data_IF_423092203383
#
_entry.id   IF_423092203383
#
_cell.length_a   1.000
_cell.length_b   1.000
_cell.length_c   1.000
_cell.angle_alpha   90.00
_cell.angle_beta   90.00
_cell.angle_gamma   90.00
#
_symmetry.space_group_name_H-M   'P 1'
#
loop_
_entity.id
_entity.type
_entity.pdbx_description
1 polymer ?
#
# COMPACT_ATOMS: atom_id res chain seq x y z
N UNK A 1 -3.80 -8.64 -38.23
CA UNK A 1 -3.72 -7.09 -38.17
C UNK A 1 -4.26 -6.68 -36.98
N UNK A 2 -5.81 -7.26 -36.91
CA UNK A 2 -6.65 -6.51 -35.49
C UNK A 2 -5.95 -7.10 -34.16
N UNK A 3 -5.24 -8.06 -33.89
CA UNK A 3 -4.76 -8.26 -33.01
C UNK A 3 -3.45 -7.53 -32.12
N UNK A 4 -2.70 -6.84 -33.25
CA UNK A 4 -1.62 -5.83 -32.89
C UNK A 4 -2.28 -4.65 -32.25
N UNK A 5 -3.22 -3.90 -32.75
CA UNK A 5 -3.54 -2.89 -32.35
C UNK A 5 -4.23 -2.99 -31.20
N UNK A 6 -5.50 -3.93 -30.90
CA UNK A 6 -5.90 -3.99 -29.56
C UNK A 6 -4.89 -4.29 -28.74
N UNK A 7 -3.48 -4.84 -29.09
CA UNK A 7 -2.91 -5.09 -27.97
C UNK A 7 -1.78 -3.99 -27.26
N UNK A 8 -1.76 -3.30 -28.67
CA UNK A 8 -0.68 -1.85 -28.50
C UNK A 8 -1.95 -0.96 -27.94
N UNK A 9 -2.67 -0.70 -27.71
CA UNK A 9 -4.02 -0.05 -27.03
C UNK A 9 -4.19 -0.27 -25.35
N UNK A 10 -3.87 -1.78 -25.19
CA UNK A 10 -3.90 -2.24 -23.96
C UNK A 10 -2.58 -1.75 -23.18
N UNK A 11 -1.37 -2.37 -23.30
CA UNK A 11 -0.40 -1.71 -23.36
C UNK A 11 -0.29 -0.70 -23.06
N UNK A 12 -0.14 0.72 -24.17
CA UNK A 12 -0.73 2.29 -24.04
C UNK A 12 -1.59 2.42 -22.60
N UNK A 13 -2.53 2.25 -22.71
CA UNK A 13 -3.42 2.29 -21.23
C UNK A 13 -3.31 1.96 -19.98
N UNK A 14 -2.59 0.66 -19.94
CA UNK A 14 -1.73 -0.11 -19.01
C UNK A 14 -0.54 0.67 -18.42
N UNK A 15 0.53 1.25 -19.17
CA UNK A 15 1.57 1.94 -19.01
C UNK A 15 0.60 3.45 -18.17
N UNK A 16 -0.12 3.88 -18.97
CA UNK A 16 -0.82 5.74 -18.31
C UNK A 16 -1.33 4.82 -17.17
N UNK A 17 -2.20 4.19 -16.43
CA UNK A 17 -2.77 3.43 -15.44
C UNK A 17 -1.34 3.37 -14.66
N UNK A 18 -0.50 2.32 -15.14
CA UNK A 18 0.80 2.34 -14.23
C UNK A 18 1.38 3.35 -13.65
N UNK A 19 1.66 4.72 -14.27
CA UNK A 19 2.28 5.68 -14.35
C UNK A 19 1.51 6.87 -13.05
N UNK A 20 -0.10 7.07 -13.35
CA UNK A 20 -0.90 7.49 -12.48
C UNK A 20 -0.77 6.99 -10.97
N UNK A 21 -0.84 5.28 -11.39
CA UNK A 21 -0.83 5.02 -10.12
C UNK A 21 0.05 4.64 -9.07
N UNK A 22 1.26 5.18 -9.65
CA UNK A 22 2.45 5.24 -9.08
C UNK A 22 2.67 6.93 -8.28
N UNK A 23 2.51 7.39 -9.29
CA UNK A 23 2.35 8.83 -9.00
C UNK A 23 1.29 9.20 -7.54
N UNK A 24 0.18 9.00 -7.56
CA UNK A 24 -0.86 8.60 -6.66
C UNK A 24 -0.06 8.08 -5.45
N UNK A 25 0.38 6.84 -5.68
CA UNK A 25 0.63 5.97 -4.13
C UNK A 25 1.77 7.03 -4.29
N UNK A 26 2.59 7.38 -4.50
CA UNK A 26 3.71 7.84 -3.99
C UNK A 26 3.73 9.28 -3.11
N UNK A 27 2.62 10.11 -3.82
CA UNK A 27 1.97 11.80 -3.29
C UNK A 27 1.54 10.90 -1.88
N UNK A 28 0.59 10.27 -1.86
CA UNK A 28 -0.74 9.52 -0.47
C UNK A 28 0.70 9.21 0.61
N UNK A 29 1.73 8.62 -0.04
CA UNK A 29 2.47 8.21 1.27
C UNK A 29 3.03 9.03 1.47
N UNK A 30 3.60 10.37 1.02
CA UNK A 30 4.27 11.07 1.27
C UNK A 30 3.32 12.23 2.00
N UNK A 31 2.07 12.32 1.49
CA UNK A 31 1.03 13.20 2.40
C UNK A 31 1.14 12.13 4.14
N UNK A 32 1.18 10.98 4.30
CA UNK A 32 0.55 10.22 4.72
C UNK A 32 1.84 10.22 5.85
N UNK A 33 3.03 10.39 5.56
CA UNK A 33 4.23 10.44 6.28
C UNK A 33 4.38 11.98 7.31
N UNK A 34 4.25 12.84 6.12
CA UNK A 34 4.51 14.32 6.84
C UNK A 34 2.78 14.69 7.58
N UNK A 35 2.15 14.42 7.25
CA UNK A 35 1.09 14.23 8.41
C UNK A 35 0.59 13.05 9.73
N UNK A 36 1.83 12.38 9.33
CA UNK A 36 1.99 11.95 10.61
C UNK A 36 0.72 10.44 10.48
N UNK A 37 -0.04 10.12 9.74
CA UNK A 37 -1.56 9.36 10.34
C UNK A 37 -1.57 8.05 10.96
N UNK A 38 -0.43 7.19 10.15
CA UNK A 38 -0.38 6.24 10.79
C UNK A 38 0.31 6.40 12.39
N UNK A 39 0.57 7.11 12.93
CA UNK A 39 0.83 7.30 14.29
C UNK A 39 -0.14 7.83 15.55
N UNK A 40 -1.26 8.90 14.55
CA UNK A 40 -1.97 9.39 14.91
C UNK A 40 -3.64 8.40 15.12
N UNK A 41 -3.67 7.32 13.95
CA UNK A 41 -4.59 6.06 14.01
C UNK A 41 -4.19 5.19 15.18
N UNK A 42 -3.01 4.71 15.23
CA UNK A 42 -2.49 4.13 16.21
C UNK A 42 -2.78 4.48 18.09
N UNK A 43 -2.69 5.94 18.09
CA UNK A 43 -2.64 6.20 19.57
C UNK A 43 -4.20 6.48 19.43
N UNK A 44 -5.01 6.84 18.19
CA UNK A 44 -6.55 6.82 18.50
C UNK A 44 -7.34 5.95 18.79
N UNK A 45 -6.93 4.59 18.21
CA UNK A 45 -7.15 2.80 18.64
C UNK A 45 -6.68 2.50 19.49
N UNK A 46 -5.75 3.21 20.42
CA UNK A 46 -4.95 2.68 21.60
C UNK A 46 -6.03 3.40 22.45
N UNK A 47 -6.40 4.86 22.32
CA UNK A 47 -7.44 5.47 23.42
C UNK A 47 -8.77 5.18 23.48
N UNK A 48 -9.37 4.48 21.95
CA UNK A 48 -10.53 3.64 22.16
C UNK A 48 -10.47 1.90 22.79
N UNK A 49 -9.59 1.61 22.56
CA UNK A 49 -9.40 0.28 23.01
C UNK A 49 -9.53 0.47 24.54
N UNK A 50 -9.04 1.30 25.56
CA UNK A 50 -8.35 1.38 26.85
C UNK A 50 -9.58 2.00 27.22
N UNK A 51 -10.41 2.49 26.05
CA UNK A 51 -11.99 3.59 26.94
C UNK A 51 -11.14 5.37 27.72
N UNK A 52 -10.04 5.75 27.30
CA UNK A 52 -9.38 6.93 27.29
C UNK A 52 -9.24 7.43 26.37
N UNK A 53 -10.69 8.36 25.58
CA UNK A 53 -10.53 9.27 25.05
C UNK A 53 -9.78 10.69 25.50
N UNK A 54 -9.96 11.09 26.89
CA UNK A 54 -9.17 12.07 27.20
C UNK A 54 -7.60 12.14 27.10
N UNK A 55 -6.94 11.09 26.89
CA UNK A 55 -5.54 10.71 27.37
C UNK A 55 -5.07 11.07 28.59
N UNK A 56 -6.15 10.91 29.90
CA UNK A 56 -5.79 11.06 31.06
C UNK A 56 -5.13 10.06 31.97
N UNK A 57 -5.92 8.55 31.30
CA UNK A 57 -5.69 7.60 31.97
C UNK A 57 -4.80 6.75 31.93
N UNK A 58 -4.89 5.55 31.69
CA UNK A 58 -4.31 4.27 31.17
C UNK A 58 -3.24 4.72 29.88
N UNK A 59 -4.08 5.11 28.67
CA UNK A 59 -3.32 5.47 27.45
C UNK A 59 -2.38 6.55 27.95
N UNK A 60 -2.58 7.06 28.52
CA UNK A 60 -1.37 8.14 28.31
C UNK A 60 -0.04 7.41 29.41
N UNK A 61 -0.30 6.65 30.58
CA UNK A 61 0.52 5.83 31.30
C UNK A 61 1.17 4.56 30.16
N UNK A 62 0.42 4.61 29.16
CA UNK A 62 0.94 3.47 28.36
C UNK A 62 2.42 4.12 27.80
N UNK A 63 1.71 5.43 27.03
CA UNK A 63 2.57 6.18 26.48
C UNK A 63 4.14 6.71 26.79
N UNK A 64 3.66 6.97 28.44
CA UNK A 64 4.94 7.36 29.47
C UNK A 64 6.13 6.40 28.85
N UNK A 65 5.79 5.14 29.23
CA UNK A 65 6.40 3.78 29.05
C UNK A 65 7.07 3.44 28.36
N UNK A 66 8.66 3.55 28.67
CA UNK A 66 9.71 3.03 27.74
C UNK A 66 9.97 2.20 26.42
N UNK A 67 9.14 0.79 26.45
CA UNK A 67 8.74 -0.06 25.88
C UNK A 67 8.03 0.03 24.97
N UNK A 68 6.85 1.44 24.95
CA UNK A 68 6.15 1.79 24.08
C UNK A 68 6.57 2.90 23.06
N UNK A 69 6.64 4.19 23.60
CA UNK A 69 7.71 5.12 23.62
C UNK A 69 8.80 5.88 23.74
N UNK A 70 9.92 4.92 23.59
CA UNK A 70 11.27 4.99 23.71
C UNK A 70 11.86 6.72 23.52
N UNK A 71 11.03 7.56 22.49
CA UNK A 71 11.63 8.59 22.35
C UNK A 71 11.14 9.57 23.10
N UNK A 72 9.68 9.71 24.30
CA UNK A 72 9.40 10.40 24.94
C UNK A 72 9.90 10.51 26.10
N UNK A 73 9.75 11.38 26.92
CA UNK A 73 10.49 11.83 28.14
C UNK A 73 9.78 10.95 28.95
N UNK A 74 8.11 10.55 28.62
CA UNK A 74 7.09 10.03 30.01
C UNK A 74 6.20 11.44 30.49
N UNK A 75 6.93 12.83 30.81
CA UNK A 75 6.39 13.69 31.10
C UNK A 75 4.59 14.35 30.26
N UNK A 76 4.22 14.00 29.54
CA UNK A 76 3.39 14.31 28.46
C UNK A 76 2.13 14.32 29.35
N UNK A 77 1.68 15.51 29.60
CA UNK A 77 0.62 16.24 29.94
C UNK A 77 -0.96 15.92 29.55
N UNK A 78 -0.53 15.64 28.00
CA UNK A 78 -1.55 15.34 26.83
C UNK A 78 -1.09 15.02 25.89
N UNK A 79 -1.95 14.73 24.81
CA UNK A 79 -1.62 14.18 23.19
C UNK A 79 -1.09 14.60 22.59
N UNK A 80 -1.40 16.32 22.63
CA UNK A 80 -0.25 17.35 22.19
C UNK A 80 1.45 17.47 22.83
N UNK A 81 1.32 17.23 23.84
CA UNK A 81 2.28 17.27 24.46
C UNK A 81 3.43 16.30 24.38
N UNK A 82 2.69 15.05 23.47
CA UNK A 82 4.23 14.20 23.53
C UNK A 82 4.96 14.35 21.70
N UNK A 83 6.31 14.29 22.43
CA UNK A 83 7.39 14.56 21.95
C UNK A 83 7.32 14.07 20.56
N UNK A 84 7.23 12.50 20.57
CA UNK A 84 6.82 11.39 19.68
C UNK A 84 5.51 10.78 19.37
N UNK A 85 5.26 10.12 18.80
CA UNK A 85 4.19 9.24 18.69
C UNK A 85 4.97 7.73 17.45
N UNK A 86 4.66 6.83 18.48
CA UNK A 86 5.28 5.57 17.33
C UNK A 86 4.05 5.27 16.91
N UNK A 87 4.01 5.23 14.94
CA UNK A 87 3.53 4.43 14.17
C UNK A 87 3.31 3.03 14.49
N UNK A 88 3.91 2.05 15.36
CA UNK A 88 3.93 0.94 15.72
C UNK A 88 4.61 0.48 17.35
N UNK A 89 3.84 -0.01 17.69
CA UNK A 89 3.95 -0.54 18.92
C UNK A 89 3.86 -2.38 18.79
N UNK A 90 4.76 -2.88 19.30
CA UNK A 90 4.63 -4.11 19.77
C UNK A 90 4.01 -5.15 20.44
N UNK A 91 3.05 -5.92 19.91
CA UNK A 91 1.91 -6.74 20.82
C UNK A 91 2.49 -6.77 22.86
N UNK A 92 3.84 -7.45 22.65
CA UNK A 92 4.12 -8.00 23.74
C UNK A 92 4.68 -6.98 24.32
N UNK A 93 5.11 -5.56 23.77
CA UNK A 93 5.66 -4.67 24.48
C UNK A 93 4.21 -3.64 25.12
N UNK A 94 3.17 -4.04 24.33
CA UNK A 94 1.90 -2.95 24.56
C UNK A 94 1.63 -4.23 25.64
N UNK A 95 1.41 -4.93 26.24
CA UNK A 95 1.10 -5.94 27.02
C UNK A 95 1.99 -5.40 28.37
N UNK A 96 3.41 -6.06 28.33
CA UNK A 96 4.34 -5.33 29.30
C UNK A 96 3.79 -3.96 30.03
N UNK A 97 4.02 -3.20 28.89
CA UNK A 97 3.49 -1.48 29.04
C UNK A 97 2.12 -1.43 30.43
N UNK A 98 1.15 -2.08 29.70
CA UNK A 98 0.14 -2.51 30.52
C UNK A 98 -0.35 -2.64 31.75
N UNK A 99 0.51 -4.19 32.18
CA UNK A 99 0.79 -4.64 33.45
C UNK A 99 1.47 -3.67 34.15
N UNK A 100 2.71 -2.74 33.79
CA UNK A 100 3.41 -2.15 34.58
C UNK A 100 2.38 -0.96 34.99
N UNK A 101 1.65 -0.70 34.10
CA UNK A 101 1.17 0.60 34.59
C UNK A 101 -0.45 -0.03 35.49
N UNK A 102 -0.84 -1.08 35.47
CA UNK A 102 -1.60 -1.34 36.29
C UNK A 102 -1.64 -2.39 37.87
N UNK A 103 -0.44 -3.38 37.50
CA UNK A 103 0.11 -3.48 38.77
C UNK A 103 0.99 -2.74 40.05
N UNK A 104 0.87 -2.92 41.19
CA UNK A 104 1.28 -2.17 42.15
C UNK A 104 2.05 -3.04 42.40
N UNK A 105 2.45 -4.13 42.84
CA UNK A 105 3.80 -5.01 42.91
C UNK A 105 4.19 -5.70 42.23
N UNK A 106 5.53 -5.37 41.25
CA UNK A 106 5.94 -6.05 40.20
C UNK A 106 6.01 -7.44 40.18
N UNK A 107 5.83 -8.69 39.42
CA UNK A 107 6.08 -10.13 39.30
C UNK A 107 4.28 -10.53 40.08
N UNK A 108 4.00 -10.01 41.15
CA UNK A 108 3.06 -10.50 42.21
C UNK A 108 1.82 -10.55 41.53
N UNK A 109 1.35 -12.50 40.50
CA UNK A 109 0.18 -12.57 40.05
C UNK A 109 -0.84 -12.45 41.07
N UNK A 110 -0.89 -12.58 42.32
CA UNK A 110 -1.86 -12.94 42.85
C UNK A 110 -2.56 -11.69 43.14
N UNK A 111 -1.71 -10.17 43.36
CA UNK A 111 -1.51 -8.90 43.34
C UNK A 111 -2.22 -8.31 42.44
N UNK A 112 -1.63 -8.29 40.82
CA UNK A 112 -2.06 -8.28 40.05
C UNK A 112 -3.53 -8.62 39.66
N UNK A 113 -4.24 -9.43 39.86
CA UNK A 113 -5.52 -10.22 40.26
C UNK A 113 -6.50 -8.52 40.59
N UNK A 114 -6.21 -8.43 41.54
CA UNK A 114 -6.99 -7.22 42.84
C UNK A 114 -6.62 -5.88 42.21
N UNK A 115 -5.35 -5.32 41.40
CA UNK A 115 -5.16 -4.40 40.83
C UNK A 115 -5.85 -4.09 39.90
N UNK A 116 -6.38 -5.18 38.99
CA UNK A 116 -6.94 -5.80 38.02
C UNK A 116 -8.34 -4.96 38.24
N UNK A 117 -9.33 -5.30 39.76
CA UNK A 117 -10.41 -5.40 40.16
C UNK A 117 -10.65 -3.70 40.33
N UNK A 118 -9.04 -3.01 40.35
CA UNK A 118 -8.98 -1.33 40.65
C UNK A 118 -9.07 -0.62 39.37
N UNK A 119 -9.65 -1.43 37.88
CA UNK A 119 -9.53 -0.71 36.82
C UNK A 119 -10.70 0.23 36.60
N UNK A 120 -11.29 1.51 36.39
CA UNK A 120 -11.89 2.33 36.52
C UNK A 120 -13.17 1.86 35.15
N UNK A 121 -12.74 1.66 34.19
CA UNK A 121 -13.30 0.98 33.26
C UNK A 121 -14.24 -0.31 33.40
N UNK A 122 -15.28 -0.55 33.43
CA UNK A 122 -15.83 -1.60 33.64
C UNK A 122 -15.57 -2.66 32.50
N UNK A 123 -15.62 -2.06 31.22
CA UNK A 123 -15.27 -2.91 30.15
C UNK A 123 -14.14 -3.68 30.23
N UNK A 124 -12.98 -2.73 30.11
CA UNK A 124 -11.33 -3.03 30.34
C UNK A 124 -11.44 -3.98 31.63
N UNK A 125 -11.80 -3.50 33.05
CA UNK A 125 -11.92 -4.59 33.95
C UNK A 125 -12.05 -6.19 33.08
N UNK A 126 -13.24 -5.71 33.08
CA UNK A 126 -13.85 -7.58 32.61
C UNK A 126 -13.32 -7.98 31.54
N UNK A 127 -12.61 -7.14 30.73
CA UNK A 127 -11.96 -8.17 29.54
C UNK A 127 -10.14 -8.70 30.18
N UNK A 128 -9.61 -7.67 30.97
CA UNK A 128 -8.64 -8.01 31.78
C UNK A 128 -8.35 -9.60 33.08
N UNK A 129 -9.73 -9.10 33.29
CA UNK A 129 -9.92 -10.28 34.46
C UNK A 129 -10.44 -12.08 33.41
N UNK A 130 -11.23 -11.73 32.77
CA UNK A 130 -11.17 -12.55 31.74
C UNK A 130 -9.87 -13.34 31.48
N UNK A 131 -8.96 -12.83 30.64
CA UNK A 131 -7.80 -12.98 30.38
C UNK A 131 -7.41 -13.77 31.51
N UNK A 132 -6.70 -12.80 32.82
CA UNK A 132 -6.60 -12.93 34.07
C UNK A 132 -6.58 -14.23 34.84
N UNK A 133 -8.46 -14.72 34.52
CA UNK A 133 -8.63 -16.55 34.96
C UNK A 133 -7.84 -17.35 33.96
N UNK A 134 -8.46 -17.20 32.67
CA UNK A 134 -7.37 -18.14 31.87
C UNK A 134 -6.41 -18.74 31.95
N UNK A 135 -5.28 -17.89 32.81
CA UNK A 135 -4.13 -17.88 32.56
C UNK A 135 -3.31 -18.85 34.04
N UNK A 136 -4.47 -18.84 34.91
CA UNK A 136 -3.98 -19.55 35.51
C UNK A 136 -2.66 -19.56 36.77
N UNK A 137 -2.67 -18.50 36.80
CA UNK A 137 -1.05 -17.69 37.61
C UNK A 137 0.45 -17.55 37.08
N UNK A 138 0.11 -17.51 35.43
CA UNK A 138 1.20 -17.69 35.14
C UNK A 138 1.19 -15.99 34.14
N UNK A 139 2.16 -15.42 34.56
CA UNK A 139 2.42 -14.01 34.61
C UNK A 139 2.71 -13.75 32.75
N UNK A 140 3.52 -14.62 32.13
CA UNK A 140 3.92 -14.85 31.19
C UNK A 140 2.80 -14.90 29.83
N UNK A 141 2.03 -15.69 29.94
CA UNK A 141 0.42 -16.58 29.11
C UNK A 141 -0.61 -15.25 29.70
N UNK A 142 -0.50 -14.34 30.72
CA UNK A 142 -1.34 -13.02 30.85
C UNK A 142 -1.24 -12.21 29.76
N UNK A 143 0.40 -11.71 30.11
CA UNK A 143 0.87 -10.90 28.74
C UNK A 143 1.02 -11.06 27.72
N UNK A 144 1.27 -12.69 27.02
CA UNK A 144 0.55 -13.05 25.74
C UNK A 144 -0.87 -12.84 25.76
N UNK A 145 -1.54 -13.33 26.41
CA UNK A 145 -3.04 -13.15 26.49
C UNK A 145 -3.49 -11.26 25.88
N UNK A 146 -2.84 -10.59 26.70
CA UNK A 146 -3.23 -9.35 26.67
C UNK A 146 -2.71 -8.67 24.95
N UNK A 147 -1.20 -9.32 24.70
CA UNK A 147 -0.70 -8.92 23.56
C UNK A 147 -1.83 -9.65 22.38
N UNK A 148 -2.27 -11.21 22.24
CA UNK A 148 -3.11 -10.68 21.38
C UNK A 148 -4.48 -10.25 21.32
N UNK A 149 -5.26 -9.99 22.23
CA UNK A 149 -6.05 -9.17 22.30
C UNK A 149 -5.77 -7.54 21.59
N UNK A 150 -4.68 -7.15 21.93
CA UNK A 150 -4.03 -5.74 21.03
C UNK A 150 -4.10 -5.82 19.59
N UNK A 151 -3.64 -7.17 19.08
CA UNK A 151 -3.06 -7.34 18.24
C UNK A 151 -4.16 -7.10 17.22
N UNK A 152 -5.59 -8.37 17.88
CA UNK A 152 -6.77 -8.27 17.35
C UNK A 152 -7.42 -7.14 17.23
N UNK A 153 -7.26 -5.94 18.41
CA UNK A 153 -8.01 -5.02 18.39
C UNK A 153 -7.30 -3.70 17.01
N UNK A 154 -6.17 -4.26 16.88
CA UNK A 154 -5.03 -3.06 15.62
C UNK A 154 -5.22 -3.68 14.97
N UNK A 155 -5.81 -5.05 13.97
CA UNK A 155 -6.15 -5.59 13.16
C UNK A 155 -7.48 -4.43 12.71
N UNK A 156 -8.46 -4.38 13.48
CA UNK A 156 -9.56 -3.80 13.58
C UNK A 156 -9.01 -2.41 13.02
N UNK A 157 -8.69 -1.51 13.71
CA UNK A 157 -7.65 -0.44 13.71
C UNK A 157 -7.29 -0.31 12.44
N UNK A 158 -5.94 -1.12 11.78
CA UNK A 158 -5.43 -1.00 10.58
C UNK A 158 -6.47 -1.28 9.42
N UNK A 159 -7.83 -2.05 9.63
CA UNK A 159 -8.96 -1.78 8.54
C UNK A 159 -9.77 -0.77 8.03
N UNK A 160 -9.74 -0.04 9.36
CA UNK A 160 -10.07 1.34 8.76
C UNK A 160 -9.44 2.42 8.27
N UNK A 161 -8.30 2.24 8.97
CA UNK A 161 -7.04 2.89 8.23
C UNK A 161 -7.30 2.54 6.56
N UNK A 162 -6.89 1.30 6.32
CA UNK A 162 -7.00 1.28 5.02
C UNK A 162 -8.06 1.12 3.86
N UNK A 163 -9.35 1.11 4.68
CA UNK A 163 -10.41 1.87 3.58
C UNK A 163 -10.39 3.55 3.57
N UNK A 164 -9.91 4.21 4.27
CA UNK A 164 -9.55 5.60 4.55
C UNK A 164 -8.37 6.19 3.56
N UNK A 165 -7.74 5.21 3.63
CA UNK A 165 -6.44 5.48 2.67
C UNK A 165 -6.78 5.11 1.33
N UNK A 166 -7.69 3.84 1.17
CA UNK A 166 -7.87 3.99 -0.51
C UNK A 166 -8.89 5.33 -0.94
N UNK A 167 -9.82 5.56 -0.30
CA UNK A 167 -10.70 6.77 -0.35
C UNK A 167 -10.17 8.40 -0.75
N UNK A 168 -8.56 7.98 -0.05
CA UNK A 168 -7.92 9.32 -0.14
C UNK A 168 -7.50 8.86 -1.63
N UNK A 169 -6.77 7.82 -2.13
CA UNK A 169 -6.48 7.53 -3.21
C UNK A 169 -6.97 7.88 -4.29
N UNK A 170 -8.40 7.31 -4.59
CA UNK A 170 -9.56 7.56 -5.32
C UNK A 170 -9.46 9.38 -5.23
N UNK A 171 -9.46 9.95 -3.91
CA UNK A 171 -9.96 11.37 -4.55
C UNK A 171 -8.54 12.39 -4.85
N UNK A 172 -7.80 12.05 -4.66
CA UNK A 172 -5.98 12.48 -4.98
C UNK A 172 -6.00 11.98 -6.39
N UNK A 173 -6.67 10.58 -6.78
CA UNK A 173 -6.24 10.50 -8.43
C UNK A 173 -7.40 11.14 -9.08
N UNK A 174 -8.74 11.34 -8.69
CA UNK A 174 -9.58 12.52 -9.14
C UNK A 174 -9.08 13.63 -9.48
N UNK A 175 -8.63 13.81 -8.29
CA UNK A 175 -7.95 15.46 -8.27
C UNK A 175 -6.92 15.63 -9.72
N UNK A 176 -6.14 14.56 -9.72
CA UNK A 176 -4.86 14.77 -10.64
C UNK A 176 -5.51 14.75 -11.97
N UNK A 177 -6.69 13.57 -12.15
CA UNK A 177 -7.46 13.18 -13.52
C UNK A 177 -7.76 14.19 -13.93
N UNK A 178 -8.66 15.35 -13.23
CA UNK A 178 -9.37 16.36 -13.57
C UNK A 178 -8.19 17.97 -13.80
N UNK A 179 -7.08 17.64 -12.96
CA UNK A 179 -6.11 18.72 -12.90
C UNK A 179 -5.41 18.98 -14.18
N UNK A 180 -4.86 17.58 -14.28
CA UNK A 180 -4.02 17.27 -15.68
C UNK A 180 -4.79 16.91 -17.28
N UNK A 181 -6.59 16.91 -16.77
CA UNK A 181 -7.13 16.48 -17.65
C UNK A 181 -6.94 14.86 -18.79
N UNK A 182 -6.97 13.87 -17.55
CA UNK A 182 -6.45 12.80 -17.62
C UNK A 182 -7.57 11.89 -17.75
N UNK A 183 -8.11 12.21 -19.10
CA UNK A 183 -9.64 11.42 -19.58
C UNK A 183 -9.34 9.88 -20.27
N UNK A 184 -9.91 8.83 -19.59
CA UNK A 184 -9.41 7.46 -19.87
C UNK A 184 -10.57 7.07 -21.18
N UNK A 185 -11.40 8.00 -21.35
CA UNK A 185 -12.20 7.57 -22.48
C UNK A 185 -11.59 8.44 -23.64
N UNK A 186 -10.79 9.69 -23.60
CA UNK A 186 -10.27 10.34 -24.84
C UNK A 186 -8.78 9.38 -24.83
N UNK A 187 -7.97 9.07 -23.71
CA UNK A 187 -6.90 8.09 -23.79
C UNK A 187 -7.36 7.22 -25.08
N UNK A 188 -8.11 6.27 -24.49
CA UNK A 188 -8.72 5.10 -25.41
C UNK A 188 -8.87 5.77 -26.82
N UNK A 189 -9.89 6.55 -27.48
CA UNK A 189 -9.93 6.86 -28.71
C UNK A 189 -8.52 7.22 -29.07
N UNK A 190 -7.74 7.81 -28.12
CA UNK A 190 -6.48 8.51 -29.55
C UNK A 190 -5.58 7.24 -29.61
N UNK A 191 -5.53 6.76 -28.54
CA UNK A 191 -4.58 5.17 -29.10
C UNK A 191 -5.12 4.19 -29.79
N UNK A 192 -6.50 4.34 -29.78
CA UNK A 192 -7.09 3.87 -31.19
C UNK A 192 -7.18 4.07 -32.46
N UNK A 193 -6.94 5.41 -32.46
CA UNK A 193 -7.20 5.84 -33.66
C UNK A 193 -5.22 6.28 -34.52
N UNK A 194 -4.34 6.10 -33.54
CA UNK A 194 -2.94 6.12 -33.56
C UNK A 194 -2.17 5.36 -32.75
N UNK A 195 -2.30 3.98 -33.61
CA UNK A 195 -1.59 2.97 -32.68
C UNK A 195 0.07 2.61 -32.80
N UNK A 196 0.60 3.74 -33.57
CA UNK A 196 1.89 4.15 -33.34
C UNK A 196 2.23 4.51 -32.31
N UNK A 197 1.49 5.55 -31.74
CA UNK A 197 1.83 6.02 -30.72
C UNK A 197 2.05 5.20 -29.00
N UNK A 198 0.95 3.90 -29.21
CA UNK A 198 0.95 3.22 -28.33
C UNK A 198 2.50 2.30 -28.14
N UNK A 199 2.60 2.06 -29.79
CA UNK A 199 4.30 1.27 -29.82
C UNK A 199 5.55 1.89 -29.16
N UNK A 200 5.31 3.09 -29.75
CA UNK A 200 6.89 4.19 -29.45
C UNK A 200 6.06 4.26 -27.68
N UNK A 201 5.57 4.37 -27.09
CA UNK A 201 5.35 4.59 -25.50
C UNK A 201 6.08 3.28 -24.75
N UNK A 202 5.69 1.70 -25.45
CA UNK A 202 6.25 0.65 -25.47
C UNK A 202 7.65 0.23 -25.58
N UNK A 203 8.51 0.94 -26.91
CA UNK A 203 9.46 0.77 -27.28
C UNK A 203 10.35 2.19 -26.45
N UNK A 204 10.18 2.78 -25.53
CA UNK A 204 10.30 3.85 -24.42
C UNK A 204 11.31 3.00 -23.88
N UNK A 205 12.87 2.87 -23.63
CA UNK A 205 13.78 2.20 -22.30
C UNK A 205 12.99 2.62 -21.05
N UNK A 206 13.35 1.89 -20.13
CA UNK A 206 12.99 1.75 -19.20
C UNK A 206 13.74 3.25 -18.11
N UNK A 207 14.19 3.83 -18.80
CA UNK A 207 15.13 5.26 -17.70
C UNK A 207 14.22 6.54 -19.23
N UNK A 208 14.07 7.35 -17.97
CA UNK A 208 13.22 8.90 -18.12
C UNK A 208 14.41 9.71 -19.00
N UNK A 209 14.14 9.19 -19.87
CA UNK A 209 15.43 10.43 -20.86
C UNK A 209 14.48 11.30 -21.40
N UNK A 210 14.92 12.61 -22.24
CA UNK A 210 14.63 13.46 -22.98
C UNK A 210 13.33 12.79 -23.96
N UNK A 211 13.63 11.81 -24.72
CA UNK A 211 13.02 11.34 -25.61
C UNK A 211 11.71 11.00 -25.05
N UNK A 212 11.81 9.91 -23.80
CA UNK A 212 10.95 9.79 -23.02
C UNK A 212 9.35 10.50 -22.85
N UNK A 213 9.98 11.92 -22.20
CA UNK A 213 9.35 12.71 -22.07
C UNK A 213 8.74 13.36 -22.98
N UNK A 214 9.04 13.70 -24.23
CA UNK A 214 8.56 14.34 -25.23
C UNK A 214 7.26 12.95 -25.97
N UNK A 215 8.17 12.06 -25.91
CA UNK A 215 6.25 11.13 -26.01
C UNK A 215 5.20 11.01 -24.80
N UNK A 216 5.47 11.15 -23.73
CA UNK A 216 4.52 11.69 -22.72
C UNK A 216 4.02 13.08 -22.84
N UNK A 217 4.74 13.97 -23.45
CA UNK A 217 4.05 14.93 -24.28
C UNK A 217 3.15 14.80 -25.44
N UNK A 218 3.05 14.29 -26.30
CA UNK A 218 2.61 13.65 -27.22
C UNK A 218 1.00 12.89 -26.69
N UNK A 219 0.86 12.17 -25.89
CA UNK A 219 -0.24 11.78 -25.04
C UNK A 219 -1.30 12.82 -24.77
N UNK A 220 -2.69 13.04 -25.54
CA UNK A 220 -3.87 13.47 -25.63
C UNK A 220 -4.22 14.03 -23.66
N UNK A 221 -3.13 14.51 -22.43
CA UNK A 221 -3.42 14.26 -22.02
C UNK A 221 -3.11 16.49 -21.69
N UNK A 222 -3.96 17.15 -20.50
CA UNK A 222 -4.22 18.48 -20.66
C UNK A 222 -5.37 19.12 -20.97
N UNK A 223 -5.30 20.43 -21.23
CA UNK A 223 -6.35 21.42 -21.49
C UNK A 223 -6.49 21.99 -22.25
N UNK A 224 -7.13 21.63 -23.43
CA UNK A 224 -7.40 22.23 -24.73
C UNK A 224 -7.66 23.60 -24.51
N UNK A 225 -9.01 23.52 -23.81
CA UNK A 225 -9.75 24.92 -23.57
C UNK A 225 -10.13 25.15 -22.07
N UNK A 226 -9.65 26.22 -21.67
CA UNK A 226 -10.04 26.48 -20.26
C UNK A 226 -10.72 28.13 -20.32
N UNK A 227 -11.86 28.02 -19.84
CA UNK A 227 -12.79 27.93 -18.80
C UNK A 227 -13.01 26.54 -19.50
N UNK A 228 -13.93 25.29 -18.93
CA UNK A 228 -14.23 24.06 -19.83
C UNK A 228 -16.11 24.21 -20.05
N UNK A 229 -16.54 24.35 -20.94
CA UNK A 229 -17.86 24.10 -21.70
C UNK A 229 -18.81 23.08 -21.04
N UNK A 230 -19.53 23.36 -20.10
CA UNK A 230 -20.63 22.54 -19.46
C UNK A 230 -21.84 21.88 -20.76
N UNK A 231 -21.21 21.01 -21.25
CA UNK A 231 -21.76 20.62 -22.37
C UNK A 231 -21.91 18.84 -22.50
N UNK A 232 -22.82 17.81 -23.18
CA UNK A 232 -22.38 16.94 -23.35
C UNK A 232 -21.09 16.44 -23.45
N UNK A 233 -20.31 16.78 -24.45
CA UNK A 233 -18.90 16.51 -24.05
C UNK A 233 -18.47 16.59 -22.95
N UNK A 234 -18.54 17.14 -21.97
CA UNK A 234 -18.22 17.53 -20.93
C UNK A 234 -18.54 16.77 -19.44
N UNK A 235 -19.66 15.63 -19.89
CA UNK A 235 -20.30 15.00 -18.93
C UNK A 235 -19.60 13.86 -19.24
N UNK A 236 -19.05 13.72 -20.54
CA UNK A 236 -18.33 12.58 -21.36
C UNK A 236 -16.77 12.41 -20.29
N UNK A 237 -16.55 13.36 -21.20
CA UNK A 237 -15.06 13.62 -20.30
C UNK A 237 -14.62 13.36 -18.95
N UNK A 238 -16.09 13.97 -17.92
CA UNK A 238 -15.89 13.64 -16.18
C UNK A 238 -16.29 12.61 -16.46
N UNK A 239 -16.73 11.50 -16.52
CA UNK A 239 -16.90 9.91 -16.84
C UNK A 239 -15.67 9.61 -16.89
N UNK A 240 -14.80 9.67 -18.03
CA UNK A 240 -13.83 9.77 -18.66
C UNK A 240 -12.90 9.65 -17.15
N UNK A 241 -12.43 11.15 -15.91
CA UNK A 241 -12.18 11.14 -14.95
C UNK A 241 -12.47 9.93 -14.09
N UNK A 242 -13.71 10.24 -13.84
CA UNK A 242 -13.73 9.11 -13.18
C UNK A 242 -13.47 7.44 -13.31
N UNK A 243 -13.94 7.51 -14.26
CA UNK A 243 -12.86 6.04 -14.80
C UNK A 243 -11.60 6.21 -14.59
N UNK A 244 -10.43 6.93 -14.90
CA UNK A 244 -9.20 7.23 -14.57
C UNK A 244 -8.93 6.69 -13.10
N UNK A 245 -9.99 7.56 -12.33
CA UNK A 245 -9.93 7.67 -10.84
C UNK A 245 -9.94 6.13 -10.54
N UNK A 246 -11.11 5.68 -10.98
CA UNK A 246 -11.35 4.23 -10.47
C UNK A 246 -9.80 3.07 -10.75
N UNK A 247 -8.95 3.69 -11.98
CA UNK A 247 -7.59 2.41 -12.10
C UNK A 247 -6.95 2.84 -10.90
N UNK A 248 -6.90 3.70 -9.70
CA UNK A 248 -5.97 4.20 -8.66
C UNK A 248 -6.48 2.54 -7.56
N UNK A 249 -7.47 2.09 -7.72
CA UNK A 249 -7.88 1.25 -6.10
C UNK A 249 -7.42 -0.15 -6.83
N UNK A 250 -6.77 -0.57 -7.96
CA UNK A 250 -6.05 -1.76 -8.23
C UNK A 250 -4.53 -1.43 -7.44
N UNK A 251 -4.18 0.16 -7.03
CA UNK A 251 -2.59 0.23 -7.03
C UNK A 251 -1.69 -0.02 -7.99
N UNK A 252 -0.63 0.46 -8.23
CA UNK A 252 0.43 0.54 -8.80
C UNK A 252 1.24 -1.15 -8.69
N UNK A 253 1.27 -1.89 -8.26
CA UNK A 253 1.87 -3.33 -8.34
C UNK A 253 1.01 -3.98 -9.30
N UNK A 254 -0.63 -3.96 -8.96
CA UNK A 254 -1.57 -4.57 -10.03
C UNK A 254 -1.64 -4.07 -11.70
N UNK A 255 -0.90 -2.80 -11.67
CA UNK A 255 -0.78 -2.27 -12.92
C UNK A 255 0.84 -2.70 -13.47
N UNK A 256 1.40 -2.51 -12.86
CA UNK A 256 3.02 -3.22 -13.43
C UNK A 256 3.03 -4.63 -13.72
N UNK A 257 2.08 -5.45 -13.13
CA UNK A 257 1.91 -6.73 -13.37
C UNK A 257 1.23 -7.28 -14.62
N UNK A 258 0.02 -6.67 -14.88
CA UNK A 258 -0.80 -6.14 -16.31
C UNK A 258 0.35 -5.53 -17.37
N UNK A 259 1.25 -5.15 -16.98
CA UNK A 259 1.92 -4.82 -18.05
C UNK A 259 3.17 -5.65 -18.70
N UNK A 260 3.66 -6.34 -17.60
CA UNK A 260 4.59 -7.11 -17.66
C UNK A 260 3.81 -8.56 -18.58
N UNK A 261 2.55 -8.62 -18.00
CA UNK A 261 1.87 -9.72 -18.82
C UNK A 261 1.75 -9.44 -20.26
N UNK A 262 1.06 -8.31 -20.42
CA UNK A 262 0.86 -7.77 -21.59
C UNK A 262 2.19 -8.10 -22.42
N UNK A 263 2.94 -6.90 -21.84
CA UNK A 263 4.15 -7.70 -22.51
C UNK A 263 4.88 -8.68 -23.26
N UNK A 264 5.01 -9.87 -22.16
CA UNK A 264 5.15 -11.07 -22.37
C UNK A 264 3.87 -11.36 -23.54
N UNK A 265 3.11 -11.10 -24.08
CA UNK A 265 2.12 -12.07 -25.21
C UNK A 265 2.51 -11.45 -26.04
N UNK A 266 3.15 -10.18 -26.02
CA UNK A 266 4.01 -9.67 -27.35
C UNK A 266 5.01 -10.45 -27.42
N UNK A 267 6.08 -10.81 -26.59
CA UNK A 267 7.22 -11.58 -26.94
C UNK A 267 6.80 -12.84 -27.58
N UNK A 268 5.75 -13.57 -27.67
CA UNK A 268 5.53 -14.89 -27.85
C UNK A 268 5.74 -14.96 -28.98
N UNK A 269 5.16 -13.63 -30.21
CA UNK A 269 5.11 -13.43 -31.23
C UNK A 269 6.30 -14.24 -32.02
N UNK A 270 6.22 -15.80 -32.91
CA UNK A 270 7.31 -16.34 -33.93
C UNK A 270 8.37 -16.14 -33.43
N UNK A 271 9.09 -16.87 -32.63
CA UNK A 271 10.75 -16.77 -32.47
C UNK A 271 11.09 -17.18 -33.98
N UNK A 272 11.88 -16.21 -34.41
CA UNK A 272 12.89 -16.72 -35.95
C UNK A 272 13.44 -18.11 -36.13
N UNK A 273 12.91 -18.88 -37.29
CA UNK A 273 13.39 -20.08 -37.20
C UNK A 273 15.00 -20.35 -37.09
N UNK A 274 15.09 -20.45 -35.94
CA UNK A 274 16.91 -20.90 -35.60
C UNK A 274 17.25 -21.93 -36.49
N UNK A 275 17.86 -21.47 -37.61
CA UNK A 275 18.90 -22.02 -38.69
C UNK A 275 19.58 -23.08 -37.80
N UNK A 276 18.63 -24.58 -37.98
CA UNK A 276 19.67 -25.67 -37.83
C UNK A 276 21.01 -25.31 -38.45
N UNK A 277 22.28 -26.25 -37.60
CA UNK A 277 23.26 -25.61 -37.47
C UNK A 277 23.71 -26.89 -39.08
N UNK A 278 24.49 -26.21 -40.07
CA UNK A 278 24.74 -27.28 -41.02
C UNK A 278 24.92 -28.69 -40.37
N UNK A 279 24.56 -30.03 -41.03
CA UNK A 279 25.16 -31.43 -40.58
C UNK A 279 26.83 -31.36 -40.89
N UNK A 280 27.18 -31.82 -39.94
CA UNK A 280 28.84 -31.37 -39.79
C UNK A 280 28.79 -33.20 -40.59
N UNK A 281 29.38 -33.29 -41.57
CA UNK A 281 29.80 -34.19 -42.74
C UNK A 281 30.61 -35.16 -42.13
N UNK A 282 30.23 -36.07 -41.39
CA UNK A 282 31.20 -37.16 -41.20
C UNK A 282 32.08 -37.43 -42.35
N UNK A 283 33.03 -37.63 -41.89
CA UNK A 283 34.55 -37.95 -42.78
C UNK A 283 34.79 -39.34 -42.44
N UNK A 284 34.69 -40.26 -42.62
CA UNK A 284 35.20 -41.63 -42.99
C UNK A 284 36.65 -41.84 -42.39
N UNK A 285 36.98 -42.45 -41.36
CA UNK A 285 38.53 -42.42 -41.84
C UNK A 285 38.62 -43.66 -42.37
N UNK A 286 40.23 -43.58 -43.04
CA UNK A 286 40.69 -44.63 -44.37
C UNK A 286 40.74 -46.17 -43.39
N UNK A 287 40.23 -46.99 -44.34
CA UNK A 287 40.67 -48.43 -43.75
C UNK A 287 41.85 -48.53 -43.07
N UNK A 288 43.03 -49.01 -42.29
CA UNK A 288 44.21 -49.66 -41.73
C UNK A 288 44.11 -50.53 -42.74
N UNK A 289 44.95 -50.63 -43.60
CA UNK A 289 45.38 -51.94 -44.81
C UNK A 289 46.06 -52.97 -43.70
N UNK A 290 45.74 -54.00 -43.26
CA UNK A 290 47.16 -54.67 -42.59
C UNK A 290 47.57 -55.54 -43.54
N UNK A 291 48.74 -55.67 -43.31
CA UNK A 291 50.22 -56.42 -43.82
C UNK A 291 51.19 -56.71 -42.42
N UNK A 292 51.21 -57.74 -41.96
CA UNK A 292 52.12 -59.01 -41.77
C UNK A 292 52.61 -58.46 -39.74
#
# INVERSE_FOLDING_TARGET
MFGSTVLEVAVGLTFCYATLALIVSTVQEALASALRLRAHTLLDGIKSMLNDPTFTGLASLLYAHALVNPHDDGHAASQSALKSKPSYIEPLHFAIALVDAIQCVPGNYAQLGRDIDCVRDPQLRAALAGIYQRTGGNLAAFQDGVAGWFNSAMERVSGSYKRRSLLVSVLLSLLLAIVFNIDSIHLFRALWQHPALAAQIVAAPARIDQHTVELLLTLPIGWTRFPPVFDQAFLLQAAGWVLTASTALFGAPFWFDMLQRTMQVRGTGNKPDEKSPPATRKVSAPAADGRR
#
